data_IF_300780017130
#
_entry.id   IF_300780017130
#
_cell.length_a   1.000
_cell.length_b   1.000
_cell.length_c   1.000
_cell.angle_alpha   90.00
_cell.angle_beta   90.00
_cell.angle_gamma   90.00
#
_symmetry.space_group_name_H-M   'P 1'
#
loop_
_entity.id
_entity.type
_entity.pdbx_description
1 polymer ?
#
# COMPACT_ATOMS: atom_id res chain seq x y z
N UNK A 1 31.79 -0.79 -29.46
CA UNK A 1 31.75 -2.12 -29.37
C UNK A 1 31.24 -2.25 -27.79
N UNK A 2 32.22 -2.28 -26.56
CA UNK A 2 32.16 -2.43 -25.04
C UNK A 2 31.11 -1.43 -24.47
N UNK A 3 31.16 -0.27 -25.15
CA UNK A 3 29.89 0.73 -24.45
C UNK A 3 28.98 0.35 -24.68
N UNK A 4 28.67 -0.15 -25.90
CA UNK A 4 27.19 -0.87 -26.48
C UNK A 4 26.57 -1.50 -25.16
N UNK A 5 27.91 -2.46 -24.94
CA UNK A 5 27.65 -3.91 -24.30
C UNK A 5 26.71 -3.50 -22.93
N UNK A 6 27.88 -2.78 -22.60
CA UNK A 6 27.94 -1.65 -20.94
C UNK A 6 25.98 -1.74 -20.73
N UNK A 7 25.93 -0.55 -21.70
CA UNK A 7 24.69 0.27 -21.70
C UNK A 7 23.62 -0.25 -22.23
N UNK A 8 23.66 -1.46 -22.55
CA UNK A 8 22.77 -2.96 -22.67
C UNK A 8 22.21 -3.84 -21.58
N UNK A 9 23.52 -3.86 -20.82
CA UNK A 9 23.31 -4.98 -19.59
C UNK A 9 22.77 -3.76 -18.70
N UNK A 10 23.37 -2.61 -18.98
CA UNK A 10 22.64 -1.71 -17.92
C UNK A 10 20.55 -1.38 -17.85
N UNK A 11 20.42 -1.41 -18.83
CA UNK A 11 19.07 -1.46 -19.41
C UNK A 11 18.90 -2.68 -18.83
N UNK A 12 19.05 -4.03 -19.20
CA UNK A 12 18.24 -4.90 -18.78
C UNK A 12 18.36 -5.18 -17.83
N UNK A 13 19.47 -4.80 -16.74
CA UNK A 13 19.15 -5.35 -15.31
C UNK A 13 18.46 -4.01 -14.42
N UNK A 14 18.16 -3.05 -15.24
CA UNK A 14 16.98 -1.85 -14.79
C UNK A 14 15.67 -2.29 -14.80
N UNK A 15 15.19 -3.06 -15.93
CA UNK A 15 14.03 -3.42 -16.41
C UNK A 15 13.74 -4.69 -15.43
N UNK A 16 14.73 -6.01 -15.61
CA UNK A 16 14.46 -6.62 -14.61
C UNK A 16 13.92 -6.44 -12.83
N UNK A 17 15.01 -5.26 -12.14
CA UNK A 17 14.32 -4.81 -10.98
C UNK A 17 13.11 -4.12 -11.27
N UNK A 18 12.88 -3.26 -11.91
CA UNK A 18 11.34 -2.98 -12.15
C UNK A 18 10.75 -3.37 -11.96
N UNK A 19 10.57 -4.77 -13.20
CA UNK A 19 9.51 -5.70 -13.19
C UNK A 19 9.34 -6.56 -11.45
N UNK A 20 11.05 -6.67 -11.39
CA UNK A 20 10.66 -7.11 -10.13
C UNK A 20 9.65 -6.86 -8.79
N UNK A 21 10.46 -5.58 -8.25
CA UNK A 21 9.19 -4.14 -7.30
C UNK A 21 7.92 -4.10 -7.84
N UNK A 22 7.33 -4.17 -9.19
CA UNK A 22 6.19 -3.95 -9.87
C UNK A 22 5.46 -5.11 -9.43
N UNK A 23 5.79 -6.64 -9.49
CA UNK A 23 5.48 -7.55 -9.04
C UNK A 23 4.93 -7.72 -7.69
N UNK A 24 6.03 -7.57 -6.96
CA UNK A 24 5.81 -7.37 -5.64
C UNK A 24 4.23 -6.93 -5.02
N UNK A 25 4.52 -5.41 -5.51
CA UNK A 25 3.59 -4.14 -5.32
C UNK A 25 2.30 -4.42 -5.79
N UNK A 26 2.33 -5.74 -7.16
CA UNK A 26 1.23 -6.13 -7.67
C UNK A 26 0.26 -7.35 -6.39
N UNK A 27 1.27 -7.93 -6.13
CA UNK A 27 0.78 -9.37 -4.99
C UNK A 27 0.22 -8.20 -3.74
N UNK A 28 0.93 -7.37 -3.26
CA UNK A 28 0.05 -6.32 -2.50
C UNK A 28 -1.05 -6.27 -2.30
N UNK A 29 -1.22 -5.35 -3.32
CA UNK A 29 -2.48 -5.00 -4.10
C UNK A 29 -3.62 -5.86 -3.55
N UNK A 30 -3.05 -7.06 -4.58
CA UNK A 30 -3.87 -7.53 -4.93
C UNK A 30 -4.84 -8.96 -3.48
N UNK A 31 -3.84 -8.46 -2.39
CA UNK A 31 -4.10 -9.53 -1.01
C UNK A 31 -5.46 -8.01 -0.66
N UNK A 32 -4.72 -6.49 -0.17
CA UNK A 32 -5.56 -5.46 -0.02
C UNK A 32 -6.61 -5.56 -0.37
N UNK A 33 -6.69 -5.79 -1.96
CA UNK A 33 -8.00 -5.90 -2.46
C UNK A 33 -9.22 -7.14 -2.09
N UNK A 34 -8.49 -7.79 -1.29
CA UNK A 34 -9.72 -8.98 -0.50
C UNK A 34 -10.25 -8.30 0.84
N UNK A 35 -9.96 -7.50 1.17
CA UNK A 35 -10.43 -6.45 2.74
C UNK A 35 -11.71 -6.13 2.01
N UNK A 36 -13.04 -6.84 2.56
CA UNK A 36 -14.58 -6.33 2.72
C UNK A 36 -14.50 -4.83 3.39
N UNK A 37 -14.60 -3.85 2.16
CA UNK A 37 -15.06 -2.76 2.47
C UNK A 37 -16.39 -2.62 2.48
N UNK A 38 -17.38 -2.24 3.21
CA UNK A 38 -18.93 -1.85 2.99
C UNK A 38 -19.18 -1.30 1.62
N UNK A 39 -20.14 -1.65 1.00
CA UNK A 39 -20.35 -1.39 -0.61
C UNK A 39 -21.04 0.58 -0.01
N UNK A 40 -21.45 1.24 0.80
CA UNK A 40 -21.60 2.59 1.38
C UNK A 40 -20.21 3.22 1.54
N UNK A 41 -19.21 3.42 1.60
CA UNK A 41 -18.39 3.73 1.77
C UNK A 41 -17.65 4.10 0.59
N UNK A 42 -17.30 5.46 0.74
CA UNK A 42 -16.29 5.81 -0.33
C UNK A 42 -14.92 6.06 -0.72
N UNK A 43 -13.90 5.85 -1.44
CA UNK A 43 -12.86 6.11 -1.61
C UNK A 43 -12.55 7.41 -1.63
N UNK A 44 -11.92 8.27 -1.07
CA UNK A 44 -11.12 9.61 -0.79
C UNK A 44 -10.12 9.71 -1.09
N UNK A 45 -8.89 8.36 -0.72
CA UNK A 45 -7.67 9.08 -0.81
C UNK A 45 -6.69 7.49 -1.16
N UNK A 46 -6.12 7.45 -2.36
CA UNK A 46 -5.19 6.07 -2.19
C UNK A 46 -3.73 6.96 -2.70
N UNK A 47 -3.06 6.21 -2.17
CA UNK A 47 -1.61 6.17 -2.16
C UNK A 47 -0.67 4.57 -2.02
N UNK A 48 -0.17 4.81 -3.39
CA UNK A 48 0.76 3.61 -4.10
C UNK A 48 1.76 3.68 -3.73
N UNK A 49 2.95 2.68 -2.59
CA UNK A 49 4.67 3.18 -2.98
C UNK A 49 4.95 1.87 -3.22
N UNK A 50 5.60 1.98 -4.76
CA UNK A 50 6.04 0.65 -4.81
C UNK A 50 7.07 -0.26 -3.64
N UNK A 51 7.79 -1.53 -3.84
CA UNK A 51 9.01 -1.94 -3.39
C UNK A 51 9.83 -1.10 -3.91
N UNK A 52 11.06 -0.50 -2.93
CA UNK A 52 12.98 -0.33 -3.56
C UNK A 52 13.18 -1.51 -2.86
N UNK A 53 14.49 -1.81 -3.49
CA UNK A 53 14.88 -3.28 -3.02
C UNK A 53 15.81 -2.71 -1.68
N UNK A 54 15.81 -1.59 -1.32
CA UNK A 54 16.41 -1.23 0.27
C UNK A 54 15.48 -0.56 1.09
N UNK A 55 14.95 -2.05 1.79
CA UNK A 55 13.88 -1.93 2.91
C UNK A 55 14.94 -1.72 4.11
N UNK A 56 15.17 -0.44 4.20
CA UNK A 56 15.87 0.37 5.87
C UNK A 56 14.86 1.33 6.31
N UNK A 57 14.15 1.27 7.11
CA UNK A 57 13.53 2.23 7.86
C UNK A 57 14.16 3.85 7.80
N UNK A 58 13.05 4.63 7.94
CA UNK A 58 11.79 4.74 8.15
C UNK A 58 10.85 5.05 7.23
N UNK A 59 11.06 4.65 6.21
CA UNK A 59 9.81 4.17 5.09
C UNK A 59 10.42 3.94 3.56
N UNK A 60 11.12 2.33 3.29
CA UNK A 60 10.15 2.29 2.09
C UNK A 60 10.54 0.45 1.74
N UNK A 61 9.36 -0.16 1.98
CA UNK A 61 8.65 -1.08 1.56
C UNK A 61 7.39 -1.16 0.63
N UNK A 62 6.64 -2.38 -0.21
CA UNK A 62 5.83 -1.84 -0.86
C UNK A 62 4.47 -1.36 0.50
N UNK A 63 3.63 -0.40 0.14
CA UNK A 63 3.42 0.40 1.05
C UNK A 63 1.98 0.93 0.55
N UNK A 64 0.56 0.72 0.94
CA UNK A 64 -0.91 0.93 0.35
C UNK A 64 -1.61 1.50 1.69
N UNK A 65 -1.84 2.92 1.38
CA UNK A 65 -2.71 3.42 2.23
C UNK A 65 -4.06 3.95 1.42
N UNK A 66 -5.18 3.45 2.18
CA UNK A 66 -6.11 4.01 1.30
C UNK A 66 -7.56 4.77 2.75
N UNK A 67 -8.07 5.60 2.15
CA UNK A 67 -9.21 6.39 3.22
C UNK A 67 -10.51 5.96 2.54
N UNK A 68 -11.00 5.98 3.54
CA UNK A 68 -12.59 6.06 2.86
C UNK A 68 -13.54 6.80 3.79
N UNK A 69 -14.60 7.53 3.50
CA UNK A 69 -15.51 8.03 4.33
C UNK A 69 -16.38 6.99 3.93
N UNK A 70 -16.85 7.13 5.06
CA UNK A 70 -18.21 6.03 6.13
C UNK A 70 -19.69 6.93 5.49
N UNK A 71 -19.55 7.74 5.28
CA UNK A 71 -21.58 8.73 5.38
C UNK A 71 -22.12 8.73 6.69
N UNK A 72 -21.20 8.37 7.84
CA UNK A 72 -21.19 8.39 9.31
C UNK A 72 -20.69 9.06 10.02
N UNK A 73 -20.72 10.52 10.33
CA UNK A 73 -20.21 11.31 11.01
C UNK A 73 -20.40 10.49 13.17
N UNK A 74 -18.86 10.58 13.54
CA UNK A 74 -18.96 9.91 15.13
C UNK A 74 -19.64 10.97 15.78
N UNK A 75 -20.17 10.33 16.70
CA UNK A 75 -20.64 10.94 17.59
C UNK A 75 -20.01 10.73 19.29
N UNK A 76 -20.25 11.86 19.89
CA UNK A 76 -19.22 11.46 21.59
C UNK A 76 -19.62 10.17 22.08
N UNK A 77 -21.18 9.89 21.94
CA UNK A 77 -21.75 8.39 21.80
C UNK A 77 -20.95 6.95 21.25
N UNK A 78 -20.77 7.20 20.13
CA UNK A 78 -20.40 6.21 19.49
C UNK A 78 -18.35 6.17 20.25
N UNK A 79 -17.95 7.04 20.64
CA UNK A 79 -16.63 6.93 21.16
C UNK A 79 -16.77 6.73 22.90
N UNK A 80 -17.69 6.68 23.59
CA UNK A 80 -17.93 6.19 24.38
C UNK A 80 -18.36 4.72 24.63
N UNK A 81 -19.59 4.47 23.61
CA UNK A 81 -19.46 2.78 23.29
C UNK A 81 -17.64 2.16 22.89
N UNK A 82 -17.26 2.41 22.14
CA UNK A 82 -16.38 1.78 21.97
C UNK A 82 -15.35 1.88 23.11
N UNK A 83 -15.30 2.79 23.85
CA UNK A 83 -14.03 2.80 25.32
C UNK A 83 -14.97 1.89 26.13
N UNK A 84 -15.98 1.89 26.76
CA UNK A 84 -16.80 1.08 27.73
C UNK A 84 -16.48 -0.72 27.22
N UNK A 85 -16.47 -0.44 26.15
CA UNK A 85 -16.18 -2.11 25.24
C UNK A 85 -14.97 -2.40 25.50
N UNK A 86 -13.82 -1.63 25.37
CA UNK A 86 -12.59 -1.83 25.97
C UNK A 86 -12.02 -2.07 27.24
N UNK A 87 -12.85 -1.29 28.15
CA UNK A 87 -12.76 -1.03 29.44
C UNK A 87 -13.71 -2.72 30.70
N UNK A 88 -14.34 -3.38 29.53
CA UNK A 88 -15.20 -4.01 30.14
C UNK A 88 -14.81 -5.64 29.57
N UNK A 89 -13.10 -5.67 28.66
CA UNK A 89 -12.57 -6.84 28.57
C UNK A 89 -11.67 -7.10 29.13
#
# INVERSE_FOLDING_TARGET
>A
MVFAVVLALGVTVHFVVRSAEDKVTADMLSRAGRFAIPADWKLTDEIVRPERFICISTNPCPSLSRRWETGKELTDNDVAAVVSGLVSR
#
